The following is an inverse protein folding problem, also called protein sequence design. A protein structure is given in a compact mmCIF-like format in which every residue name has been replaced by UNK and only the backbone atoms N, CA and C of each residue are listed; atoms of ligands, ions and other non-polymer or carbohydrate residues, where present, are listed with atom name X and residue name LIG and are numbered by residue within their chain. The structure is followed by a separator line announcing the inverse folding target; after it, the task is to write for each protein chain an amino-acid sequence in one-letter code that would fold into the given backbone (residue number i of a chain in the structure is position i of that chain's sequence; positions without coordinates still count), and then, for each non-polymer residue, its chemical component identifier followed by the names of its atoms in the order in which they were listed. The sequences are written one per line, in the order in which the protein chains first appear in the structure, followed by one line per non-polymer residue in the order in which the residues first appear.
data_IF_831832927881
#
_entry.id   IF_831832927881
#
_cell.length_a   1.000
_cell.length_b   1.000
_cell.length_c   1.000
_cell.angle_alpha   90.00
_cell.angle_beta   90.00
_cell.angle_gamma   90.00
#
_symmetry.space_group_name_H-M   'P 1'
#
loop_
_entity.id
_entity.type
_entity.pdbx_description
1 polymer ?
#
# COMPACT_ATOMS: atom_id res chain seq x y z
N UNK A 1 7.19 16.93 4.26
CA UNK A 1 7.23 18.32 3.46
C UNK A 1 6.51 16.99 2.09
N UNK A 2 5.44 18.50 1.62
CA UNK A 2 4.73 17.78 0.50
C UNK A 2 5.64 17.38 -0.84
N UNK A 3 5.98 16.29 -1.42
CA UNK A 3 6.42 16.04 -2.39
C UNK A 3 6.45 16.97 -3.58
N UNK A 4 5.14 17.25 -3.97
CA UNK A 4 4.85 18.13 -5.13
C UNK A 4 4.11 19.51 -5.02
N UNK A 5 4.49 19.85 -3.84
CA UNK A 5 4.45 21.10 -3.79
C UNK A 5 5.47 22.40 -4.40
N UNK A 6 5.23 22.99 -5.31
CA UNK A 6 5.49 23.83 -5.83
C UNK A 6 6.00 25.40 -5.25
N UNK A 7 6.84 26.42 -5.68
CA UNK A 7 6.72 27.36 -4.53
C UNK A 7 5.95 28.46 -4.71
N UNK A 8 4.28 27.57 -4.33
CA UNK A 8 3.50 28.37 -3.87
C UNK A 8 2.61 28.20 -2.48
N UNK A 9 2.23 28.60 -1.81
CA UNK A 9 1.14 28.46 -0.75
C UNK A 9 -0.48 27.95 -1.15
N UNK A 10 -0.32 26.35 -1.38
CA UNK A 10 -1.71 26.14 -1.26
C UNK A 10 -2.65 26.65 -0.24
N UNK A 11 -4.04 26.55 -0.40
CA UNK A 11 -4.83 27.35 0.08
C UNK A 11 -5.44 25.97 1.55
N UNK A 12 -5.34 26.26 2.39
CA UNK A 12 -5.58 25.04 3.61
C UNK A 12 -7.15 24.39 3.26
N UNK A 13 -7.89 25.35 2.44
CA UNK A 13 -9.55 23.97 2.61
C UNK A 13 -9.16 23.43 1.05
N UNK A 14 -8.52 23.91 0.40
CA UNK A 14 -8.59 23.20 -1.03
C UNK A 14 -7.64 22.13 -0.73
N UNK A 15 -6.63 22.13 0.15
CA UNK A 15 -5.47 21.08 0.79
C UNK A 15 -6.43 19.77 1.45
N UNK A 16 -7.10 20.52 2.43
CA UNK A 16 -8.24 19.51 3.31
C UNK A 16 -9.12 18.86 2.24
N UNK A 17 -9.65 19.38 1.63
CA UNK A 17 -10.87 18.54 0.20
C UNK A 17 -9.57 17.77 -0.26
N UNK A 18 -8.82 17.71 -1.19
CA UNK A 18 -8.09 17.26 -2.02
C UNK A 18 -7.29 16.05 -1.29
N UNK A 19 -7.16 16.21 0.18
CA UNK A 19 -6.71 15.25 0.79
C UNK A 19 -7.62 14.09 1.46
N UNK A 20 -8.99 14.73 1.79
CA UNK A 20 -9.98 14.18 1.96
C UNK A 20 -10.03 13.17 3.67
N UNK A 21 -9.83 11.69 3.22
CA UNK A 21 -9.75 10.80 4.14
C UNK A 21 -8.98 9.66 3.35
N UNK A 22 -7.54 10.09 2.04
CA UNK A 22 -6.92 9.19 1.54
C UNK A 22 -5.83 8.99 2.85
N UNK A 23 -5.49 9.35 3.61
CA UNK A 23 -4.61 9.21 4.95
C UNK A 23 -4.84 8.18 6.06
N UNK A 24 -6.23 7.89 6.26
CA UNK A 24 -6.99 6.84 6.54
C UNK A 24 -7.11 5.63 5.63
N UNK A 25 -7.42 5.64 4.40
CA UNK A 25 -8.03 4.56 3.52
C UNK A 25 -6.90 4.27 2.99
N UNK A 26 -6.00 5.04 2.79
CA UNK A 26 -4.32 4.06 2.54
C UNK A 26 -3.55 3.48 3.15
N UNK A 27 -3.83 3.04 4.59
CA UNK A 27 -3.52 2.04 5.62
C UNK A 27 -3.74 1.18 4.86
N UNK A 28 -4.22 0.83 4.37
CA UNK A 28 -4.46 -0.82 3.43
C UNK A 28 -3.71 -1.07 2.76
N UNK A 29 -2.95 0.30 1.78
CA UNK A 29 -2.35 0.52 0.41
C UNK A 29 -0.47 0.32 1.26
N UNK A 30 -0.75 0.33 1.96
CA UNK A 30 0.88 0.73 2.06
C UNK A 30 2.02 -0.27 2.28
N UNK A 31 1.31 -1.69 2.47
CA UNK A 31 2.07 -2.89 2.36
C UNK A 31 2.17 -3.00 0.71
N UNK A 32 1.23 -3.32 -0.15
CA UNK A 32 1.06 -3.09 -1.40
C UNK A 32 2.01 -2.21 -2.46
N UNK A 33 1.98 -1.03 -1.70
CA UNK A 33 3.01 0.29 -2.09
C UNK A 33 4.42 -0.28 -1.80
N UNK A 34 4.64 -0.61 -0.30
CA UNK A 34 6.23 -1.19 -0.56
C UNK A 34 6.52 -2.52 -1.24
N UNK A 35 5.81 -3.44 -1.43
CA UNK A 35 5.95 -4.12 -2.31
C UNK A 35 6.58 -3.96 -4.22
N UNK A 36 5.56 -2.68 -4.32
CA UNK A 36 5.85 -2.11 -5.67
C UNK A 36 6.92 -1.67 -5.48
N UNK A 37 7.48 -0.94 -4.59
CA UNK A 37 8.55 -0.17 -4.27
C UNK A 37 10.22 -0.66 -3.98
N UNK A 38 9.51 -2.14 -3.57
CA UNK A 38 10.75 -3.37 -4.10
C UNK A 38 11.17 -4.00 -5.33
N UNK A 39 10.18 -4.01 -6.11
CA UNK A 39 10.48 -4.25 -7.28
C UNK A 39 11.15 -3.33 -8.11
N UNK A 40 10.14 -2.21 -8.10
CA UNK A 40 11.16 -0.81 -8.33
C UNK A 40 12.50 -0.40 -8.37
N UNK A 41 12.97 -0.55 -6.57
CA UNK A 41 14.11 -0.77 -6.58
C UNK A 41 15.02 -1.51 -7.06
N UNK A 42 14.58 -2.84 -7.35
CA UNK A 42 15.71 -4.06 -7.53
C UNK A 42 16.20 -3.79 -9.16
N UNK A 43 14.83 -2.91 -9.96
CA UNK A 43 14.96 -2.61 -11.34
C UNK A 43 15.32 -1.53 -11.43
N UNK A 44 15.38 -0.23 -10.79
CA UNK A 44 16.49 0.91 -10.27
C UNK A 44 18.27 -0.05 -10.46
N UNK A 45 17.97 -0.76 -9.87
CA UNK A 45 19.42 -1.48 -9.70
C UNK A 45 19.92 -2.07 -10.76
N UNK A 46 19.03 -3.07 -11.46
CA UNK A 46 19.41 -3.93 -12.56
C UNK A 46 20.12 -2.84 -13.78
N UNK A 47 19.39 -1.00 -13.85
CA UNK A 47 19.67 -0.88 -14.66
C UNK A 47 20.77 0.09 -14.38
N UNK A 48 21.34 0.06 -13.21
CA UNK A 48 22.68 0.78 -13.11
C UNK A 48 22.17 2.21 -12.31
N UNK A 49 21.01 2.12 -12.06
CA UNK A 49 20.89 4.70 -11.36
C UNK A 49 21.01 3.55 -10.39
N UNK A 50 20.42 2.85 -9.61
CA UNK A 50 20.84 2.69 -7.97
C UNK A 50 22.20 1.59 -7.82
N UNK A 51 23.00 1.98 -6.90
CA UNK A 51 24.50 0.89 -6.32
C UNK A 51 23.77 0.00 -6.04
N UNK A 52 23.74 -1.48 -5.90
CA UNK A 52 23.93 -2.65 -4.93
C UNK A 52 23.37 -2.65 -3.99
N UNK A 53 24.29 -1.52 -3.14
CA UNK A 53 24.18 -1.26 -1.61
C UNK A 53 23.12 -0.75 -1.41
N UNK A 54 22.68 0.37 -1.88
CA UNK A 54 21.39 1.16 -2.25
C UNK A 54 20.11 0.30 -1.93
N UNK A 55 20.32 0.01 -2.95
CA UNK A 55 18.96 -1.40 -3.33
C UNK A 55 18.68 -1.96 -1.79
N UNK A 56 20.03 -2.63 -1.43
CA UNK A 56 19.94 -3.81 -0.16
C UNK A 56 19.47 -2.80 0.82
N UNK A 57 20.14 -1.73 1.21
CA UNK A 57 19.34 -0.47 1.88
C UNK A 57 17.91 -0.05 1.83
N UNK A 58 17.30 0.19 0.63
CA UNK A 58 16.06 0.86 0.32
C UNK A 58 14.93 -0.57 0.49
N UNK A 59 15.58 -1.78 -0.03
CA UNK A 59 14.33 -2.99 0.17
C UNK A 59 14.23 -3.56 1.79
N UNK A 60 15.95 -3.38 2.56
CA UNK A 60 15.25 -3.44 4.21
C UNK A 60 14.55 -2.41 4.39
N UNK A 61 14.65 -1.26 4.51
CA UNK A 61 13.21 0.08 4.93
C UNK A 61 12.15 -0.49 4.16
N UNK A 62 12.20 -0.96 3.58
CA UNK A 62 10.40 -1.19 2.91
C UNK A 62 9.60 -2.39 3.38
N UNK A 63 11.01 -3.23 3.83
CA UNK A 63 10.58 -4.54 4.56
C UNK A 63 10.55 -4.09 5.83
N UNK A 64 11.14 -2.93 6.45
CA UNK A 64 10.71 -1.90 7.39
C UNK A 64 9.50 -1.63 7.66
N UNK A 65 8.62 -0.94 6.92
CA UNK A 65 7.48 -0.36 6.82
C UNK A 65 6.63 -1.09 6.89
N UNK A 66 6.54 -2.50 5.87
CA UNK A 66 5.32 -3.69 6.28
C UNK A 66 5.33 -4.08 7.29
N UNK A 67 6.62 -4.42 8.26
CA UNK A 67 6.46 -4.91 9.30
C UNK A 67 5.82 -3.98 10.49
N UNK A 68 6.18 -2.93 10.70
CA UNK A 68 5.86 -1.70 11.15
C UNK A 68 4.20 -1.29 10.87
N UNK A 69 3.87 -1.18 9.81
CA UNK A 69 2.07 -1.68 9.52
C UNK A 69 1.43 -2.71 9.96
N UNK A 70 1.96 -3.63 9.73
CA UNK A 70 1.42 -5.19 10.08
C UNK A 70 1.62 -4.89 11.77
N UNK A 71 1.77 -4.10 12.34
CA UNK A 71 2.29 -3.73 13.75
C UNK A 71 1.38 -2.60 14.28
N UNK A 72 0.94 -2.13 13.58
CA UNK A 72 0.08 -1.04 13.51
C UNK A 72 0.57 0.58 14.17
N UNK A 73 2.21 0.24 13.81
CA UNK A 73 3.11 1.31 14.09
C UNK A 73 3.48 1.99 13.02
N UNK A 74 2.94 2.18 11.50
CA UNK A 74 3.16 2.65 10.53
C UNK A 74 1.43 3.61 10.59
N UNK A 75 1.70 5.20 11.51
CA UNK A 75 0.94 5.89 10.92
C UNK A 75 0.91 7.18 9.75
N UNK A 76 0.36 6.99 8.69
CA UNK A 76 -0.10 8.19 7.70
C UNK A 76 -0.97 8.58 8.45
N UNK A 77 -0.04 10.38 8.39
CA UNK A 77 -0.37 11.86 8.91
C UNK A 77 -1.50 12.40 7.81
N UNK A 78 -2.49 13.40 8.02
CA UNK A 78 -2.90 14.21 6.81
C UNK A 78 -2.03 15.26 5.96
N UNK A 79 -0.82 15.48 7.00
CA UNK A 79 0.38 15.59 6.61
C UNK A 79 1.08 15.34 5.48
N UNK A 80 0.92 13.99 5.25
CA UNK A 80 1.79 13.04 4.13
C UNK A 80 0.93 12.80 3.37
N UNK A 81 -0.62 13.31 3.60
CA UNK A 81 -1.70 13.60 2.19
C UNK A 81 -2.23 11.48 1.50
N UNK A 82 -1.12 11.36 1.26
CA UNK A 82 -1.00 9.99 0.90
C UNK A 82 0.35 8.71 1.20
N UNK A 83 -0.38 7.47 1.28
CA UNK A 83 0.69 6.29 1.72
C UNK A 83 2.32 6.59 0.82
N UNK A 84 1.95 7.31 -0.41
CA UNK A 84 3.36 6.93 -1.14
C UNK A 84 4.44 8.05 -0.22
N UNK A 85 3.46 9.26 -0.28
CA UNK A 85 4.16 10.25 0.22
C UNK A 85 5.00 10.12 1.73
N UNK A 86 3.78 9.33 2.34
CA UNK A 86 4.38 8.86 4.31
C UNK A 86 5.64 7.97 3.83
N UNK A 87 5.45 6.50 2.90
CA UNK A 87 6.20 5.83 2.90
C UNK A 87 7.85 6.39 2.07
N UNK A 88 8.16 7.45 1.13
CA UNK A 88 9.11 8.04 0.82
C UNK A 88 10.07 8.84 1.69
N UNK A 89 8.73 10.09 2.59
CA UNK A 89 9.27 10.54 3.88
C UNK A 89 9.87 9.68 4.85
N UNK A 90 9.16 8.61 5.26
CA UNK A 90 10.25 7.19 5.81
C UNK A 90 11.52 6.96 5.21
N UNK A 91 11.67 6.83 3.96
CA UNK A 91 12.63 6.36 3.60
C UNK A 91 14.14 7.82 3.25
N UNK A 92 13.22 8.52 3.05
CA UNK A 92 14.20 9.74 3.24
C UNK A 92 14.89 10.14 4.49
N UNK A 93 14.11 10.10 6.02
CA UNK A 93 14.54 10.29 6.85
C UNK A 93 15.31 9.28 7.61
N UNK A 94 15.23 8.20 6.71
CA UNK A 94 15.98 6.93 7.45
C UNK A 94 17.58 6.86 6.71
N UNK A 95 17.47 6.94 5.28
CA UNK A 95 18.52 7.06 4.20
C UNK A 95 19.17 7.68 3.67
N UNK A 96 18.92 9.29 3.95
CA UNK A 96 19.19 10.49 3.19
C UNK A 96 18.67 10.93 1.69
N UNK A 97 19.85 11.02 1.17
CA UNK A 97 19.68 10.78 -0.48
C UNK A 97 19.10 9.45 -1.17
N UNK A 98 19.81 8.34 -0.31
CA UNK A 98 19.35 7.42 -0.81
C UNK A 98 17.59 7.33 -1.31
N UNK A 99 16.83 7.34 -0.13
CA UNK A 99 15.54 7.68 0.15
C UNK A 99 14.45 8.12 -1.43
N UNK A 100 15.69 9.42 -1.45
CA UNK A 100 14.97 10.20 -2.60
C UNK A 100 15.25 9.59 -4.17
N UNK A 101 15.63 8.79 -4.18
CA UNK A 101 16.11 8.04 -5.86
C UNK A 101 14.97 7.13 -5.80
N UNK A 102 14.53 6.48 -4.71
CA UNK A 102 13.55 5.67 -4.90
C UNK A 102 12.14 5.80 -6.21
N UNK A 103 11.77 7.50 -6.53
CA UNK A 103 10.87 7.56 -7.14
C UNK A 103 11.01 8.06 -9.00
N UNK A 104 12.97 7.90 -8.87
CA UNK A 104 13.44 7.84 -10.30
C UNK A 104 12.62 6.91 -11.42
N UNK A 105 12.24 7.44 -12.09
CA UNK A 105 11.57 6.74 -13.44
C UNK A 105 10.36 6.72 -13.11
N UNK A 106 9.51 6.59 -12.24
CA UNK A 106 8.04 6.69 -11.78
C UNK A 106 7.17 7.80 -11.65
N UNK A 107 5.99 7.52 -12.04
CA UNK A 107 4.59 8.34 -11.62
C UNK A 107 3.96 8.01 -10.19
N UNK A 108 3.54 9.41 -9.89
CA UNK A 108 2.32 8.54 -8.72
C UNK A 108 1.40 7.99 -9.40
N UNK A 109 1.02 8.33 -11.00
CA UNK A 109 -0.18 7.58 -11.12
C UNK A 109 0.15 5.80 -11.73
N UNK A 110 1.23 5.58 -11.87
CA UNK A 110 1.61 3.91 -12.22
C UNK A 110 1.88 3.27 -11.51
N UNK A 111 2.36 4.10 -9.76
CA UNK A 111 2.76 3.85 -8.28
C UNK A 111 1.09 3.59 -8.06
N UNK A 112 0.13 4.10 -7.65
CA UNK A 112 -1.17 3.58 -7.24
C UNK A 112 -1.65 2.26 -8.00
N UNK A 113 -1.59 2.54 -9.66
CA UNK A 113 -2.40 1.72 -10.14
C UNK A 113 -1.87 0.47 -9.32
N UNK A 114 -0.44 0.29 -9.50
CA UNK A 114 0.22 -1.35 -9.13
C UNK A 114 -0.14 -1.53 -7.95
N UNK A 115 0.01 -0.43 -6.97
CA UNK A 115 -0.46 -1.09 -5.61
C UNK A 115 -1.88 -1.28 -5.15
N UNK A 116 -3.17 -0.25 -6.18
CA UNK A 116 -4.34 -1.11 -5.74
C UNK A 116 -4.42 -2.20 -6.64
N UNK A 117 -3.81 -2.96 -7.75
CA UNK A 117 -3.94 -3.86 -8.79
C UNK A 117 -2.95 -5.04 -7.77
N UNK A 118 -2.13 -4.91 -6.99
CA UNK A 118 -2.06 -5.79 -5.94
C UNK A 118 -2.40 -5.91 -4.67
N UNK A 119 -3.43 -4.58 -3.89
CA UNK A 119 -3.98 -5.00 -2.76
C UNK A 119 -5.46 -6.14 -3.52
N UNK A 120 -6.29 -5.64 -4.67
CA UNK A 120 -7.28 -6.09 -4.96
C UNK A 120 -6.90 -7.73 -5.83
N UNK A 121 -5.99 -8.27 -5.90
CA UNK A 121 -5.36 -9.42 -6.25
C UNK A 121 -5.45 -9.90 -4.89
N UNK A 122 -4.74 -9.82 -3.68
CA UNK A 122 -4.81 -10.28 -2.03
C UNK A 122 -5.84 -10.07 -1.64
N UNK A 123 -6.90 -9.39 -1.89
CA UNK A 123 -8.21 -9.45 -1.55
C UNK A 123 -9.63 -10.63 -2.05
N UNK A 124 -8.78 -10.61 -3.21
CA UNK A 124 -9.87 -11.45 -4.07
C UNK A 124 -9.43 -12.75 -3.62
N UNK A 125 -8.53 -12.78 -3.30
CA UNK A 125 -8.16 -14.40 -2.95
C UNK A 125 -8.58 -14.86 -1.37
N UNK A 126 -8.52 -14.24 -0.44
CA UNK A 126 -9.43 -13.96 0.72
C UNK A 126 -10.99 -14.34 0.53
N UNK A 127 -11.36 -13.30 0.07
CA UNK A 127 -12.95 -13.25 -0.55
C UNK A 127 -13.10 -14.53 -0.98
N UNK A 128 -12.60 -15.42 -1.83
CA UNK A 128 -12.98 -16.75 -2.94
C UNK A 128 -12.69 -18.12 -1.26
N UNK A 129 -12.01 -17.78 -0.95
CA UNK A 129 -11.86 -18.56 0.61
C UNK A 129 -12.59 -18.44 1.73
N UNK A 130 -13.42 -17.53 1.95
CA UNK A 130 -14.64 -16.93 2.72
C UNK A 130 -15.74 -17.35 1.68
N UNK A 131 -16.07 -17.31 0.65
CA UNK A 131 -16.75 -18.07 0.11
C UNK A 131 -16.74 -19.43 -0.15
N UNK A 132 -15.60 -20.13 -0.20
CA UNK A 132 -15.45 -21.24 -0.14
C UNK A 132 -16.26 -21.80 1.36
N UNK A 133 -15.54 -21.71 2.16
CA UNK A 133 -16.08 -21.41 3.68
C UNK A 133 -17.08 -21.41 3.80
N UNK A 134 -17.93 -20.46 3.39
CA UNK A 134 -19.71 -20.13 3.90
C UNK A 134 -20.56 -21.28 2.62
N UNK A 135 -19.94 -21.97 1.97
CA UNK A 135 -20.91 -22.77 0.68
C UNK A 135 -20.62 -24.31 1.54
N UNK A 136 -19.46 -24.25 2.57
CA UNK A 136 -19.35 -25.78 3.21
C UNK A 136 -20.14 -25.87 4.28
N UNK A 137 -20.49 -24.61 5.15
CA UNK A 137 -21.14 -24.38 6.15
C UNK A 137 -23.11 -24.81 5.82
N UNK A 138 -23.33 -24.09 4.42
CA UNK A 138 -24.36 -23.81 3.84
C UNK A 138 -24.49 -25.76 3.52
N UNK A 139 -23.60 -25.98 2.83
CA UNK A 139 -23.78 -28.06 2.29
C UNK A 139 -23.99 -28.56 4.07
N UNK A 140 -23.47 -28.24 4.85
CA UNK A 140 -23.63 -28.89 6.24
C UNK A 140 -24.85 -28.85 6.84
N UNK A 141 -25.28 -27.10 6.45
CA UNK A 141 -27.04 -27.33 7.07
C UNK A 141 -28.01 -28.07 6.27
N UNK A 142 -27.39 -28.07 5.07
CA UNK A 142 -28.73 -28.95 4.20
C UNK A 142 -28.35 -30.32 4.58
N UNK A 143 -26.89 -30.88 4.54
CA UNK A 143 -26.99 -32.55 5.31
C UNK A 143 -27.88 -32.86 6.13
N UNK A 144 -27.87 -31.88 7.08
CA UNK A 144 -28.41 -31.92 9.11
C UNK A 144 -29.97 -31.63 8.64
N UNK A 145 -30.43 -30.74 7.73
CA UNK A 145 -32.02 -30.29 7.89
C UNK A 145 -32.15 -30.19 6.89
N UNK A 146 -31.91 -30.55 5.33
CA UNK A 146 -32.37 -30.52 4.13
C UNK A 146 -33.77 -31.22 3.80
N UNK A 147 -34.36 -32.17 4.77
CA UNK A 147 -35.54 -32.89 4.91
C UNK A 147 -36.66 -32.10 5.39
N UNK A 148 -36.77 -31.03 6.02
CA UNK A 148 -37.70 -30.21 6.40
C UNK A 148 -38.05 -29.80 6.10
N UNK A 149 -39.49 -29.91 5.70
CA UNK A 149 -40.57 -29.09 5.44
C UNK A 149 -40.53 -27.77 5.95
N UNK A 150 -40.58 -26.64 4.79
CA UNK A 150 -41.00 -25.34 5.58
C UNK A 150 -42.28 -24.57 4.71
N UNK A 151 -42.90 -23.83 5.29
CA UNK A 151 -43.49 -22.75 4.32
C UNK A 151 -42.29 -22.15 3.53
N UNK A 152 -42.10 -21.60 2.30
CA UNK A 152 -41.55 -21.02 1.61
C UNK A 152 -41.85 -19.14 1.64
#
# INVERSE_FOLDING_TARGET
MKLWQKNYNVNKDIGAFTVGNDYLLDQKLVKYDCLASIAHAKMLGKIKVLKKQEVVKLVNALKQIINLQSAGKFNIKQQDEDCHTAIENFLVNKLGNIGKKIHTARSRNDQVLVALRLYEKYELVETKQLLSALKKALIAVIKKHGSIQIPG
#
